data_IF_953357860551
#
_entry.id   IF_953357860551
#
_cell.length_a   1.000
_cell.length_b   1.000
_cell.length_c   1.000
_cell.angle_alpha   90.00
_cell.angle_beta   90.00
_cell.angle_gamma   90.00
#
_symmetry.space_group_name_H-M   'P 1'
#
loop_
_entity.id
_entity.type
_entity.pdbx_description
1 polymer ?
#
# COMPACT_ATOMS: atom_id res chain seq x y z
N UNK A 1 -17.36 38.31 -0.33
CA UNK A 1 -16.45 37.54 0.86
C UNK A 1 -16.96 37.83 2.03
N UNK A 2 -18.23 36.52 2.63
CA UNK A 2 -18.80 36.64 4.02
C UNK A 2 -18.26 37.10 5.06
N UNK A 3 -19.09 37.81 6.03
CA UNK A 3 -18.72 38.07 7.38
C UNK A 3 -18.00 36.97 8.27
N UNK A 4 -18.31 35.59 7.70
CA UNK A 4 -18.63 34.36 8.09
C UNK A 4 -17.54 33.44 8.00
N UNK A 5 -16.84 33.86 6.51
CA UNK A 5 -15.46 33.19 5.96
C UNK A 5 -14.32 33.71 7.21
N UNK A 6 -14.11 34.97 7.45
CA UNK A 6 -13.57 35.98 7.90
C UNK A 6 -13.16 35.43 9.63
N UNK A 7 -13.99 35.04 10.25
CA UNK A 7 -14.33 34.54 11.73
C UNK A 7 -13.63 33.64 11.53
N UNK A 8 -14.03 32.45 11.16
CA UNK A 8 -13.23 31.08 10.41
C UNK A 8 -11.92 31.21 10.32
N UNK A 9 -11.58 31.59 9.51
CA UNK A 9 -10.20 31.84 9.02
C UNK A 9 -9.03 32.43 10.01
N UNK A 10 -9.99 34.09 11.17
CA UNK A 10 -8.63 34.25 12.05
C UNK A 10 -9.16 33.15 13.08
N UNK A 11 -9.70 32.14 13.47
CA UNK A 11 -9.94 31.65 14.37
C UNK A 11 -8.60 30.08 14.12
N UNK A 12 -8.76 30.26 13.18
CA UNK A 12 -7.90 28.93 12.36
C UNK A 12 -6.57 29.53 12.31
N UNK A 13 -6.27 30.41 12.16
CA UNK A 13 -4.83 31.33 12.09
C UNK A 13 -4.52 31.42 13.62
N UNK A 14 -5.18 31.30 14.70
CA UNK A 14 -4.78 31.17 16.19
C UNK A 14 -4.44 29.81 16.75
N UNK A 15 -4.45 29.29 16.01
CA UNK A 15 -3.31 27.85 16.13
C UNK A 15 -2.06 27.87 15.79
N UNK A 16 -1.17 27.14 16.85
CA UNK A 16 -0.05 27.72 16.78
C UNK A 16 0.72 26.73 15.81
N UNK A 17 1.40 26.79 15.13
CA UNK A 17 2.27 26.20 14.01
C UNK A 17 2.98 24.57 14.67
N UNK A 18 3.60 24.34 15.86
CA UNK A 18 3.82 23.21 17.09
C UNK A 18 2.46 22.44 16.52
N UNK A 19 1.40 22.91 16.76
CA UNK A 19 0.25 22.09 16.74
C UNK A 19 -0.04 21.20 15.96
N UNK A 20 -0.12 22.27 14.60
CA UNK A 20 -0.57 22.00 13.03
C UNK A 20 0.92 20.55 13.24
N UNK A 21 2.43 20.89 13.01
CA UNK A 21 2.93 20.08 12.79
C UNK A 21 2.87 18.54 13.57
N UNK A 22 2.65 18.64 15.35
CA UNK A 22 2.09 17.26 15.75
C UNK A 22 1.33 16.96 15.09
N UNK A 23 0.24 17.16 14.59
CA UNK A 23 -1.16 16.49 14.07
C UNK A 23 -0.38 16.07 12.50
N UNK A 24 -0.15 16.60 11.65
CA UNK A 24 0.90 16.05 10.71
C UNK A 24 1.58 15.25 11.03
N UNK A 25 2.58 15.55 11.97
CA UNK A 25 3.27 13.96 12.01
C UNK A 25 3.24 13.09 12.88
N UNK A 26 1.98 13.09 13.65
CA UNK A 26 0.80 11.71 13.84
C UNK A 26 -0.05 11.00 13.04
N UNK A 27 -0.07 11.68 11.95
CA UNK A 27 -0.98 11.09 11.02
C UNK A 27 0.34 10.78 9.89
N UNK A 28 1.76 11.27 9.80
CA UNK A 28 2.50 10.46 9.26
C UNK A 28 2.90 9.24 9.98
N UNK A 29 3.13 9.32 10.82
CA UNK A 29 3.81 8.31 12.11
C UNK A 29 2.66 6.82 11.51
N UNK A 30 1.04 6.84 11.84
CA UNK A 30 0.23 6.39 11.65
C UNK A 30 0.25 5.43 10.48
N UNK A 31 0.32 6.20 8.97
CA UNK A 31 0.62 5.64 7.64
C UNK A 31 1.72 4.70 7.82
N UNK A 32 3.05 5.24 8.48
CA UNK A 32 4.09 4.45 8.61
C UNK A 32 4.05 3.10 9.34
N UNK A 33 2.78 2.80 10.33
CA UNK A 33 2.61 2.19 10.94
C UNK A 33 1.54 1.01 10.38
N UNK A 34 1.31 1.12 9.77
CA UNK A 34 0.20 0.70 8.98
C UNK A 34 1.05 -0.45 7.80
N UNK A 35 1.95 0.87 7.17
CA UNK A 35 2.68 0.59 5.99
C UNK A 35 3.83 -1.01 6.84
N UNK A 36 4.15 -0.73 7.78
CA UNK A 36 5.11 -1.56 8.42
C UNK A 36 4.44 -2.82 9.15
N UNK A 37 3.30 -2.85 9.23
CA UNK A 37 2.26 -4.12 9.90
C UNK A 37 2.29 -4.61 8.79
N UNK A 38 2.05 -3.87 7.14
CA UNK A 38 1.91 -5.06 6.26
C UNK A 38 3.28 -6.06 5.89
N UNK A 39 4.39 -4.74 6.41
CA UNK A 39 5.70 -5.62 6.20
C UNK A 39 6.25 -6.56 6.38
N UNK A 40 5.40 -6.93 7.89
CA UNK A 40 5.60 -7.72 9.17
C UNK A 40 4.79 -9.27 8.33
N UNK A 41 4.28 -9.67 6.96
CA UNK A 41 3.71 -10.25 6.76
C UNK A 41 5.01 -11.22 6.16
N UNK A 42 5.66 -10.49 5.57
CA UNK A 42 6.92 -10.51 4.72
C UNK A 42 8.02 -11.37 5.36
N UNK A 43 8.57 -12.17 5.06
CA UNK A 43 9.63 -12.71 5.82
C UNK A 43 11.13 -12.15 5.56
N UNK A 44 11.15 -11.58 6.93
CA UNK A 44 12.18 -10.35 7.45
C UNK A 44 13.34 -11.16 7.76
N UNK A 45 13.40 -12.73 8.14
CA UNK A 45 14.43 -13.53 7.83
C UNK A 45 15.48 -13.41 7.03
N UNK A 46 15.44 -13.41 5.57
CA UNK A 46 15.71 -13.50 4.59
C UNK A 46 16.70 -12.71 4.12
N UNK A 47 18.03 -12.34 4.37
CA UNK A 47 18.78 -10.97 3.97
C UNK A 47 18.60 -10.54 3.00
N UNK A 48 17.68 -11.07 1.81
CA UNK A 48 17.62 -10.81 0.56
C UNK A 48 16.37 -9.62 0.43
N UNK A 49 15.25 -9.98 1.62
CA UNK A 49 14.13 -9.39 1.79
C UNK A 49 14.31 -7.93 2.65
N UNK A 50 15.42 -7.96 3.47
CA UNK A 50 15.67 -7.04 4.24
C UNK A 50 16.84 -5.92 3.59
N UNK A 51 17.70 -6.64 3.26
CA UNK A 51 18.56 -5.72 1.70
C UNK A 51 17.77 -5.07 1.21
N UNK A 52 16.70 -5.34 0.07
CA UNK A 52 15.59 -4.61 -0.17
C UNK A 52 15.14 -3.70 0.70
N UNK A 53 14.61 -3.90 1.83
CA UNK A 53 14.09 -2.88 2.22
C UNK A 53 14.83 -1.76 2.86
N UNK A 54 15.95 -1.98 3.52
CA UNK A 54 17.03 -1.09 3.90
C UNK A 54 17.59 -0.18 2.61
N UNK A 55 18.01 -0.54 1.87
CA UNK A 55 18.76 -0.08 0.44
C UNK A 55 17.49 0.85 0.01
N UNK A 56 16.59 0.40 -0.46
CA UNK A 56 14.97 1.22 -1.27
C UNK A 56 14.73 2.52 -0.07
N UNK A 57 14.84 2.48 1.12
CA UNK A 57 14.14 3.27 2.05
C UNK A 57 15.31 4.44 2.17
N UNK A 58 17.38 3.99 1.80
CA UNK A 58 18.16 4.90 2.09
C UNK A 58 17.84 5.43 0.24
N UNK A 59 17.58 5.42 -0.90
CA UNK A 59 17.44 5.19 -2.08
C UNK A 59 16.15 6.65 -1.52
N UNK A 60 15.27 6.32 -1.09
CA UNK A 60 13.96 6.94 -1.11
C UNK A 60 14.02 8.52 -0.35
N UNK A 61 15.37 8.86 0.20
CA UNK A 61 15.73 10.02 1.29
C UNK A 61 16.48 10.25 -0.05
N UNK A 62 17.68 9.78 -0.49
CA UNK A 62 19.21 10.34 -1.04
C UNK A 62 18.25 10.92 -2.03
N UNK A 63 17.45 10.16 -3.25
CA UNK A 63 17.46 10.59 -4.17
C UNK A 63 16.61 11.94 -4.61
N UNK A 64 15.42 12.01 -3.75
CA UNK A 64 15.00 13.45 -4.00
C UNK A 64 15.87 14.49 -3.12
N UNK A 65 16.33 14.13 -2.19
CA UNK A 65 16.92 15.18 -1.24
C UNK A 65 18.66 15.87 -2.92
N UNK A 66 19.27 14.89 -3.67
CA UNK A 66 19.54 15.20 -4.48
C UNK A 66 18.84 16.44 -6.33
N UNK A 67 17.72 15.36 -6.35
CA UNK A 67 17.00 16.14 -7.42
C UNK A 67 16.53 17.16 -6.68
N UNK A 68 16.14 17.45 -5.62
CA UNK A 68 15.94 19.00 -5.16
C UNK A 68 17.24 19.81 -5.03
N UNK A 69 18.46 19.50 -5.34
CA UNK A 69 19.75 20.58 -5.20
C UNK A 69 19.72 20.62 -7.12
N UNK A 70 20.16 19.62 -7.69
CA UNK A 70 20.22 19.55 -9.11
C UNK A 70 18.80 19.11 -10.08
N UNK A 71 18.02 19.80 -10.25
CA UNK A 71 16.53 19.44 -11.27
C UNK A 71 17.24 19.10 -12.57
N UNK A 72 16.13 18.04 -13.29
CA UNK A 72 15.80 17.59 -14.46
C UNK A 72 15.89 18.72 -15.11
N UNK A 73 17.16 19.16 -15.98
CA UNK A 73 16.94 20.16 -17.14
C UNK A 73 16.78 19.46 -18.37
N UNK A 74 15.72 19.27 -19.55
CA UNK A 74 16.33 18.84 -20.68
C UNK A 74 14.96 20.18 -21.72
N UNK A 75 15.16 19.78 -23.09
CA UNK A 75 14.96 20.94 -24.18
C UNK A 75 13.07 21.05 -23.73
N UNK A 76 12.62 19.58 -22.99
CA UNK A 76 10.99 19.68 -22.66
C UNK A 76 10.69 19.79 -21.08
N UNK A 77 9.79 21.42 -21.36
CA UNK A 77 9.47 21.75 -20.19
C UNK A 77 8.63 21.22 -19.27
N UNK A 78 7.26 20.23 -20.37
CA UNK A 78 6.38 19.92 -19.58
C UNK A 78 6.55 18.27 -18.38
N UNK A 79 7.64 17.84 -19.38
CA UNK A 79 8.52 16.86 -19.02
C UNK A 79 10.05 16.84 -17.55
N UNK A 80 10.10 17.79 -17.82
CA UNK A 80 11.13 18.18 -16.77
C UNK A 80 9.80 18.69 -15.57
N UNK A 81 9.21 19.22 -15.55
CA UNK A 81 8.04 19.26 -14.56
C UNK A 81 7.39 17.73 -13.94
N UNK A 82 7.23 17.25 -14.53
CA UNK A 82 6.78 15.66 -14.30
C UNK A 82 7.96 14.99 -13.89
N UNK A 83 9.29 14.89 -14.21
CA UNK A 83 10.30 14.20 -13.40
C UNK A 83 10.50 14.55 -12.41
N UNK A 84 10.83 16.32 -12.11
CA UNK A 84 11.03 16.55 -10.91
C UNK A 84 10.29 16.17 -10.06
N UNK A 85 8.62 16.69 -10.00
CA UNK A 85 8.25 16.06 -9.17
C UNK A 85 8.42 14.87 -8.65
N UNK A 86 7.99 13.47 -9.55
CA UNK A 86 8.16 12.37 -9.32
C UNK A 86 9.46 12.10 -8.28
N UNK A 87 10.62 12.77 -9.00
CA UNK A 87 12.05 12.45 -8.33
C UNK A 87 12.27 12.83 -6.85
N UNK A 88 11.44 13.75 -6.64
CA UNK A 88 11.60 14.58 -5.49
C UNK A 88 10.55 14.28 -4.29
N UNK A 89 9.25 12.92 -4.83
CA UNK A 89 8.91 12.44 -4.35
C UNK A 89 9.52 11.00 -3.68
N UNK A 90 9.71 11.44 -1.55
CA UNK A 90 10.53 10.28 -0.63
C UNK A 90 9.53 8.77 -1.18
N UNK A 91 8.23 8.82 -1.37
CA UNK A 91 7.71 7.60 -1.12
C UNK A 91 7.50 7.32 -2.36
N UNK A 92 7.62 7.57 -3.80
CA UNK A 92 7.62 7.39 -4.95
C UNK A 92 8.77 6.90 -5.08
N UNK A 93 10.03 7.21 -4.87
CA UNK A 93 11.27 6.66 -5.71
C UNK A 93 11.65 5.61 -4.48
N UNK A 94 11.29 5.65 -3.28
CA UNK A 94 11.49 4.65 -2.17
C UNK A 94 10.64 3.16 -3.06
N UNK A 95 9.37 3.32 -3.19
CA UNK A 95 8.82 2.28 -3.67
C UNK A 95 9.24 1.61 -4.91
N UNK A 96 9.47 2.52 -5.87
CA UNK A 96 9.69 2.35 -7.33
C UNK A 96 11.06 1.56 -7.57
N UNK A 97 12.43 2.04 -6.49
CA UNK A 97 13.47 0.94 -6.31
C UNK A 97 12.74 0.15 -5.20
N UNK A 98 12.12 -0.24 -4.54
CA UNK A 98 11.89 -1.43 -4.14
C UNK A 98 10.87 -2.57 -4.89
N UNK A 99 10.60 -1.88 -5.96
CA UNK A 99 9.82 -2.56 -6.82
C UNK A 99 10.74 -3.14 -7.49
N UNK A 100 12.00 -2.62 -8.38
CA UNK A 100 12.85 -2.94 -9.19
C UNK A 100 13.61 -4.31 -8.52
N UNK A 101 14.21 -3.43 -7.30
CA UNK A 101 15.21 -4.77 -6.31
C UNK A 101 14.62 -6.05 -6.35
N UNK A 102 12.78 -5.87 -6.32
CA UNK A 102 12.05 -7.56 -5.63
C UNK A 102 11.95 -8.13 -6.95
N UNK A 103 12.06 -7.55 -7.86
CA UNK A 103 11.78 -8.14 -9.00
C UNK A 103 12.76 -8.42 -10.10
N UNK A 104 14.05 -7.82 -9.55
CA UNK A 104 15.37 -7.85 -10.46
C UNK A 104 16.69 -9.12 -9.63
N UNK A 105 15.98 -9.32 -7.89
CA UNK A 105 16.71 -10.25 -7.36
C UNK A 105 15.78 -11.75 -7.03
N UNK A 106 16.63 -12.45 -7.58
CA UNK A 106 15.96 -13.65 -7.71
C UNK A 106 15.88 -14.16 -5.84
N UNK A 107 15.70 -15.60 -5.77
CA UNK A 107 15.58 -16.44 -4.56
C UNK A 107 14.45 -16.41 -3.89
N UNK A 108 13.62 -16.09 -3.91
CA UNK A 108 12.46 -16.11 -3.08
C UNK A 108 11.21 -16.91 -3.21
N UNK A 109 10.90 -17.86 -2.21
CA UNK A 109 9.11 -18.05 -2.90
C UNK A 109 8.34 -17.14 -2.68
N UNK A 110 6.99 -17.48 -2.89
CA UNK A 110 5.63 -16.94 -2.95
C UNK A 110 5.55 -16.16 -1.63
N UNK A 111 5.28 -17.66 -0.77
CA UNK A 111 5.31 -17.23 0.74
C UNK A 111 5.84 -16.40 1.39
N UNK A 112 7.39 -16.22 1.28
CA UNK A 112 8.83 -15.60 1.70
C UNK A 112 8.63 -13.74 1.47
N UNK A 113 7.66 -13.79 0.18
CA UNK A 113 7.38 -12.36 0.07
C UNK A 113 6.29 -11.58 0.17
N UNK A 114 5.64 -12.26 1.20
CA UNK A 114 4.12 -12.07 1.91
C UNK A 114 3.08 -12.60 0.93
N UNK A 115 3.54 -13.07 0.05
CA UNK A 115 1.68 -13.86 -0.72
C UNK A 115 1.62 -14.88 -0.62
N UNK A 116 0.23 -15.13 -0.47
CA UNK A 116 -0.11 -16.16 -0.48
C UNK A 116 0.31 -17.70 -1.48
N UNK A 117 0.55 -18.78 -1.40
CA UNK A 117 0.04 -19.57 -1.87
C UNK A 117 -1.09 -19.54 -3.22
N UNK A 118 -0.59 -20.07 -4.30
CA UNK A 118 -1.96 -19.74 -5.02
C UNK A 118 -2.34 -21.21 -4.94
N UNK A 119 -3.96 -21.03 -4.44
CA UNK A 119 -4.70 -21.62 -4.46
C UNK A 119 -5.52 -21.55 -2.81
N UNK A 120 -5.01 -21.29 -2.03
CA UNK A 120 -5.30 -20.74 -0.51
C UNK A 120 -6.28 -19.84 -0.25
N UNK A 121 -7.80 -20.36 -0.05
CA UNK A 121 -8.69 -19.13 0.33
C UNK A 121 -8.61 -19.16 1.28
N UNK A 122 -9.40 -17.79 2.03
CA UNK A 122 -9.42 -17.76 3.88
C UNK A 122 -9.88 -18.94 4.42
N UNK A 123 -9.52 -19.17 5.43
CA UNK A 123 -9.54 -20.39 6.29
C UNK A 123 -10.01 -19.18 7.48
N UNK A 124 -10.98 -18.15 7.42
CA UNK A 124 -11.40 -16.96 7.84
C UNK A 124 -12.99 -17.70 8.12
N UNK A 125 -13.63 -17.44 9.14
CA UNK A 125 -15.29 -17.96 8.81
C UNK A 125 -15.91 -17.13 8.22
N UNK A 126 -16.90 -16.99 8.02
CA UNK A 126 -18.10 -16.73 6.63
C UNK A 126 -18.08 -15.21 6.89
N UNK A 127 -18.03 -15.25 8.26
CA UNK A 127 -18.10 -13.90 8.65
C UNK A 127 -16.93 -12.97 9.04
N UNK A 128 -15.60 -13.18 8.75
CA UNK A 128 -14.92 -12.24 9.17
C UNK A 128 -13.65 -11.41 7.50
N UNK A 129 -14.13 -12.06 6.79
CA UNK A 129 -12.96 -11.78 4.99
C UNK A 129 -13.70 -11.74 3.82
N UNK A 130 -14.80 -12.03 4.18
CA UNK A 130 -15.65 -12.63 2.73
C UNK A 130 -16.62 -11.10 2.67
N UNK A 131 -16.77 -10.30 1.79
CA UNK A 131 -17.65 -9.15 1.32
C UNK A 131 -18.98 -9.90 1.32
N UNK A 132 -19.62 -10.88 2.06
CA UNK A 132 -20.98 -11.45 2.02
C UNK A 132 -22.01 -10.71 2.33
N UNK A 133 -22.49 -10.14 0.92
CA UNK A 133 -23.83 -9.96 1.84
C UNK A 133 -25.13 -10.76 2.05
N UNK A 134 -25.86 -10.57 3.36
CA UNK A 134 -26.89 -11.21 3.89
C UNK A 134 -26.95 -12.43 3.09
N UNK A 135 -27.51 -13.58 3.48
CA UNK A 135 -27.81 -14.97 2.92
C UNK A 135 -28.75 -14.82 1.41
N UNK A 136 -30.42 -14.32 1.84
CA UNK A 136 -30.91 -13.68 1.25
C UNK A 136 -30.55 -12.50 -0.17
N UNK A 137 -29.97 -12.03 -0.10
CA UNK A 137 -29.14 -11.21 -1.07
C UNK A 137 -27.98 -11.83 -2.15
N UNK A 138 -27.77 -12.53 -1.02
CA UNK A 138 -26.40 -13.42 -2.15
C UNK A 138 -27.06 -14.41 -2.62
N UNK A 139 -28.06 -15.04 -1.94
CA UNK A 139 -28.83 -15.88 -3.15
C UNK A 139 -29.93 -15.06 -4.76
N UNK A 140 -30.11 -13.97 -4.28
CA UNK A 140 -31.36 -13.28 -5.49
C UNK A 140 -29.82 -12.78 -6.79
N UNK A 141 -28.19 -11.86 -5.93
CA UNK A 141 -27.48 -11.65 -6.40
C UNK A 141 -26.29 -12.78 -7.28
N UNK A 142 -26.51 -13.84 -6.76
CA UNK A 142 -25.56 -15.26 -7.68
C UNK A 142 -26.49 -15.42 -8.78
N UNK A 143 -28.18 -15.38 -8.73
CA UNK A 143 -29.14 -15.86 -10.18
C UNK A 143 -28.78 -14.98 -11.07
N UNK A 144 -28.19 -13.05 -10.90
CA UNK A 144 -28.09 -12.31 -12.26
C UNK A 144 -26.42 -13.01 -12.71
N UNK A 145 -26.38 -12.89 -13.90
CA UNK A 145 -25.09 -13.89 -14.55
C UNK A 145 -24.05 -12.48 -14.35
N UNK A 146 -24.17 -11.40 -14.87
CA UNK A 146 -23.71 -10.54 -15.23
C UNK A 146 -22.74 -9.62 -13.83
N UNK A 147 -24.06 -10.03 -12.75
CA UNK A 147 -23.10 -8.84 -11.79
C UNK A 147 -21.60 -9.68 -11.22
N UNK A 148 -21.50 -10.97 -11.27
CA UNK A 148 -20.37 -11.42 -11.31
C UNK A 148 -19.20 -10.58 -11.73
N UNK A 149 -19.53 -10.17 -12.84
CA UNK A 149 -18.11 -10.00 -13.66
C UNK A 149 -17.73 -8.23 -12.88
N UNK A 150 -18.54 -7.73 -12.00
CA UNK A 150 -18.37 -6.35 -11.22
C UNK A 150 -17.12 -6.71 -10.38
N UNK A 151 -16.19 -5.34 -10.58
CA UNK A 151 -14.82 -5.78 -9.51
C UNK A 151 -15.29 -5.51 -8.40
N UNK A 152 -15.82 -5.28 -7.59
CA UNK A 152 -16.58 -5.23 -6.32
C UNK A 152 -17.70 -6.28 -5.75
N UNK A 153 -17.57 -7.59 -6.85
CA UNK A 153 -18.86 -8.50 -6.51
C UNK A 153 -18.39 -9.55 -5.83
N UNK A 154 -18.44 -9.42 -4.65
CA UNK A 154 -18.26 -11.04 -3.87
C UNK A 154 -18.40 -12.43 -4.41
N UNK A 155 -17.60 -13.02 -5.21
CA UNK A 155 -17.48 -14.56 -6.05
C UNK A 155 -17.25 -15.53 -4.45
N UNK A 156 -17.76 -16.51 -4.67
CA UNK A 156 -17.58 -17.85 -3.92
C UNK A 156 -16.87 -18.55 -4.60
N UNK A 157 -15.52 -18.92 -4.27
CA UNK A 157 -14.64 -19.66 -4.46
C UNK A 157 -14.47 -20.92 -3.43
N UNK A 158 -15.15 -21.71 -4.36
CA UNK A 158 -15.07 -23.53 -3.81
C UNK A 158 -14.08 -23.63 -3.72
N UNK A 159 -12.96 -24.02 -2.63
CA UNK A 159 -12.07 -24.27 -1.80
C UNK A 159 -11.94 -26.43 -2.77
N UNK A 160 -10.55 -25.92 -3.07
CA UNK A 160 -9.78 -27.48 -3.81
C UNK A 160 -9.12 -27.67 -1.92
N UNK A 161 -9.37 -28.11 -0.47
CA UNK A 161 -8.54 -28.38 0.87
C UNK A 161 -7.90 -29.74 0.22
N UNK A 162 -6.15 -29.78 -0.25
CA UNK A 162 -5.42 -30.88 -0.52
C UNK A 162 -4.43 -31.28 0.03
N UNK A 163 -4.31 -30.44 1.20
CA UNK A 163 -3.31 -30.00 2.16
C UNK A 163 -3.74 -30.62 3.46
N UNK A 164 -4.40 -31.21 4.08
CA UNK A 164 -4.59 -31.28 5.85
C UNK A 164 -4.11 -33.22 5.71
N UNK A 165 -4.05 -33.88 5.08
CA UNK A 165 -3.80 -35.60 5.62
C UNK A 165 -2.23 -35.95 5.33
N UNK A 166 -1.35 -35.09 5.51
CA UNK A 166 0.33 -35.74 5.71
C UNK A 166 0.80 -35.19 6.87
N UNK A 167 -0.15 -34.79 8.23
CA UNK A 167 0.74 -34.54 9.14
C UNK A 167 -0.13 -34.91 10.29
N UNK A 168 -0.01 -36.36 9.90
CA UNK A 168 -0.77 -37.77 11.24
C UNK A 168 -0.34 -38.95 10.81
N UNK A 169 0.85 -39.33 10.94
CA UNK A 169 1.29 -40.33 11.34
C UNK A 169 2.22 -40.64 12.31
#
# INVERSE_FOLDING_TARGET
MNRDDMYIGALLSTIPDPLVGGVLASSMAMVVGVAISNLQTVDMSLSRNMGIFGFSMMLGMIVPRYFGKFPVQTDWDWFNQILNVLLQMPMFVGALCACILDNTIGGATREQRGLRARGEIFGGGIDECTYSYPKPVMNILNRIPFVQYIPCMPKEKKGTNRVREEIRL
#
